data_IF_935101031062
#
_entry.id   IF_935101031062
#
_cell.length_a   1.000
_cell.length_b   1.000
_cell.length_c   1.000
_cell.angle_alpha   90.00
_cell.angle_beta   90.00
_cell.angle_gamma   90.00
#
_symmetry.space_group_name_H-M   'P 1'
#
loop_
_entity.id
_entity.type
_entity.pdbx_description
1 polymer ?
#
# COMPACT_ATOMS: atom_id res chain seq x y z
N UNK A 1 26.17 15.37 -30.62
CA UNK A 1 26.08 16.30 -30.99
C UNK A 1 27.57 17.67 -30.00
N UNK A 2 27.67 16.68 -29.10
CA UNK A 2 29.15 17.31 -27.68
C UNK A 2 30.44 16.69 -28.01
N UNK A 3 29.89 15.41 -28.52
CA UNK A 3 31.20 14.74 -28.59
C UNK A 3 32.71 15.41 -29.22
N UNK A 4 32.30 16.02 -30.06
CA UNK A 4 34.01 16.59 -31.04
C UNK A 4 33.80 18.00 -30.74
N UNK A 5 33.31 18.23 -29.90
CA UNK A 5 33.94 19.42 -28.91
C UNK A 5 33.97 19.94 -27.39
N UNK A 6 33.90 19.01 -26.92
CA UNK A 6 34.33 18.68 -25.58
C UNK A 6 34.29 17.41 -25.08
N UNK A 7 35.86 17.54 -24.32
CA UNK A 7 36.45 15.79 -23.78
C UNK A 7 34.99 15.55 -22.74
N UNK A 8 35.51 14.25 -22.38
CA UNK A 8 34.74 13.39 -21.77
C UNK A 8 34.60 14.26 -20.15
N UNK A 9 36.17 14.51 -19.79
CA UNK A 9 36.11 15.18 -18.31
C UNK A 9 36.00 16.28 -18.12
N UNK A 10 35.59 17.66 -19.16
CA UNK A 10 34.71 18.80 -19.25
C UNK A 10 33.73 18.55 -18.96
N UNK A 11 32.82 17.84 -19.66
CA UNK A 11 31.60 17.44 -19.27
C UNK A 11 31.42 16.88 -18.26
N UNK A 12 32.21 15.70 -17.65
CA UNK A 12 32.29 15.52 -16.11
C UNK A 12 32.21 16.16 -14.98
N UNK A 13 33.47 17.46 -15.32
CA UNK A 13 33.61 18.34 -14.21
C UNK A 13 32.57 19.65 -14.26
N UNK A 14 31.92 19.43 -15.64
CA UNK A 14 30.51 21.37 -15.68
C UNK A 14 29.68 20.21 -14.96
N UNK A 15 29.37 18.85 -14.91
CA UNK A 15 28.30 18.06 -14.41
C UNK A 15 28.45 17.85 -12.61
N UNK A 16 29.78 17.76 -12.51
CA UNK A 16 30.25 17.38 -10.83
C UNK A 16 29.96 15.84 -10.44
N UNK A 17 30.40 15.09 -11.94
CA UNK A 17 30.41 13.70 -11.35
C UNK A 17 31.77 13.21 -11.60
N UNK A 18 32.33 11.89 -11.16
CA UNK A 18 33.37 11.32 -11.51
C UNK A 18 33.16 11.11 -13.08
N UNK A 19 34.73 11.11 -13.50
CA UNK A 19 35.14 10.27 -14.56
C UNK A 19 34.51 8.69 -14.31
N UNK A 20 35.45 8.08 -13.61
CA UNK A 20 35.39 6.49 -13.19
C UNK A 20 34.00 6.47 -13.28
N UNK A 21 32.94 7.09 -12.48
CA UNK A 21 31.47 7.20 -12.39
C UNK A 21 30.62 6.80 -13.76
N UNK A 22 31.20 8.06 -14.51
CA UNK A 22 30.68 8.14 -16.11
C UNK A 22 31.02 7.14 -16.16
N UNK A 23 32.22 6.22 -16.84
CA UNK A 23 32.37 5.30 -17.66
C UNK A 23 31.70 3.68 -16.68
N UNK A 24 31.58 3.77 -15.51
CA UNK A 24 31.08 2.66 -14.75
C UNK A 24 29.39 2.87 -15.26
N UNK A 25 29.03 3.79 -15.64
CA UNK A 25 27.67 4.29 -15.73
C UNK A 25 27.42 3.67 -17.30
N UNK A 26 28.21 4.26 -18.11
CA UNK A 26 28.37 3.38 -19.27
C UNK A 26 28.22 2.22 -19.99
N UNK A 27 29.08 1.85 -19.08
CA UNK A 27 29.39 -0.09 -19.01
C UNK A 27 28.50 -0.86 -18.52
N UNK A 28 27.63 -0.01 -17.90
CA UNK A 28 26.22 -0.31 -17.43
C UNK A 28 24.91 -0.40 -18.04
N UNK A 29 24.72 0.96 -18.80
CA UNK A 29 23.46 1.52 -19.30
C UNK A 29 23.03 0.43 -20.43
N UNK A 30 23.68 -0.75 -20.59
CA UNK A 30 23.02 -1.36 -21.96
C UNK A 30 22.73 -2.85 -21.22
N UNK A 31 22.89 -2.64 -20.18
CA UNK A 31 22.83 -4.31 -19.00
C UNK A 31 21.21 -4.38 -18.80
N UNK A 32 20.27 -5.48 -19.48
CA UNK A 32 19.17 -5.68 -18.66
C UNK A 32 18.91 -5.86 -17.10
N UNK A 33 17.66 -4.94 -17.44
CA UNK A 33 17.57 -4.63 -15.69
C UNK A 33 16.60 -5.87 -15.25
N UNK A 34 17.65 -6.86 -14.18
CA UNK A 34 17.16 -7.77 -13.40
C UNK A 34 16.21 -7.93 -13.07
N UNK A 35 15.88 -6.55 -12.21
CA UNK A 35 14.39 -6.78 -11.52
C UNK A 35 13.08 -6.67 -12.33
N UNK A 36 13.56 -6.49 -14.03
CA UNK A 36 12.35 -5.76 -14.60
C UNK A 36 11.45 -7.31 -14.96
N UNK A 37 12.05 -8.76 -14.73
CA UNK A 37 11.43 -9.86 -14.73
C UNK A 37 11.04 -10.20 -13.73
N UNK A 38 10.62 -10.27 -12.43
CA UNK A 38 10.51 -9.81 -10.80
C UNK A 38 9.22 -8.44 -11.27
N UNK A 39 9.96 -7.98 -11.61
CA UNK A 39 8.19 -6.57 -11.56
C UNK A 39 6.99 -6.65 -12.48
N UNK A 40 7.38 -7.72 -13.37
CA UNK A 40 6.54 -8.17 -14.39
C UNK A 40 5.53 -8.76 -13.85
N UNK A 41 5.79 -9.95 -12.70
CA UNK A 41 5.34 -10.98 -11.98
C UNK A 41 4.54 -9.96 -11.04
N UNK A 42 5.11 -8.76 -10.51
CA UNK A 42 4.57 -8.65 -9.16
C UNK A 42 3.36 -7.73 -9.86
N UNK A 43 3.82 -7.14 -11.30
CA UNK A 43 2.44 -6.44 -12.01
C UNK A 43 1.25 -7.25 -12.09
N UNK A 44 1.63 -8.57 -12.72
CA UNK A 44 0.42 -9.59 -12.44
C UNK A 44 -0.52 -9.93 -11.09
N UNK A 45 0.53 -10.07 -10.15
CA UNK A 45 -0.05 -10.25 -8.79
C UNK A 45 -1.23 -8.89 -8.43
N UNK A 46 -0.25 -8.27 -9.01
CA UNK A 46 -1.31 -6.02 -8.10
C UNK A 46 -2.54 -6.23 -8.75
N UNK A 47 -2.38 -6.88 -10.37
CA UNK A 47 -3.71 -6.88 -11.15
C UNK A 47 -4.67 -7.97 -10.46
N UNK A 48 -4.39 -9.21 -10.21
CA UNK A 48 -4.87 -10.04 -9.42
C UNK A 48 -5.72 -9.60 -8.05
N UNK A 49 -4.51 -8.84 -7.22
CA UNK A 49 -5.30 -8.49 -6.30
C UNK A 49 -5.84 -7.43 -5.46
N UNK A 50 -6.00 -6.47 -6.56
CA UNK A 50 -6.18 -5.30 -6.82
C UNK A 50 -5.49 -4.29 -6.42
N UNK A 51 -4.50 -4.27 -6.40
CA UNK A 51 -3.91 -3.30 -6.17
C UNK A 51 -3.42 -3.15 -4.33
N UNK A 52 -4.09 -4.02 -3.39
CA UNK A 52 -3.83 -4.34 -2.48
C UNK A 52 -3.03 -5.00 -0.99
N UNK A 53 -2.38 -6.18 -2.58
CA UNK A 53 -0.83 -6.59 -1.60
C UNK A 53 0.03 -5.85 -1.42
N UNK A 54 0.40 -5.77 -0.44
CA UNK A 54 1.93 -5.07 0.16
C UNK A 54 3.20 -6.49 -0.14
N UNK A 55 4.42 -5.79 -0.22
CA UNK A 55 5.76 -6.25 -0.27
C UNK A 55 5.53 -7.69 0.76
N UNK A 56 5.20 -7.53 1.57
CA UNK A 56 5.24 -9.31 2.26
C UNK A 56 4.24 -10.29 1.67
N UNK A 57 2.79 -9.88 1.39
CA UNK A 57 2.45 -10.80 0.57
C UNK A 57 2.15 -10.97 -0.68
N UNK A 58 3.07 -10.13 -1.48
CA UNK A 58 3.31 -10.15 -3.02
C UNK A 58 4.34 -11.55 -2.52
N UNK A 59 5.48 -11.20 -1.67
CA UNK A 59 6.46 -12.15 -1.08
C UNK A 59 5.69 -13.57 -1.49
N UNK A 60 5.11 -13.86 -0.46
CA UNK A 60 4.43 -15.29 -0.18
C UNK A 60 3.44 -15.26 -1.91
N UNK A 61 2.63 -14.81 -1.98
CA UNK A 61 1.80 -14.84 -3.68
C UNK A 61 3.08 -15.64 -5.02
N UNK A 62 4.58 -14.43 -4.94
CA UNK A 62 5.34 -14.88 -6.14
C UNK A 62 5.94 -16.67 -5.65
N UNK A 63 6.21 -16.66 -4.71
CA UNK A 63 6.66 -17.97 -3.96
C UNK A 63 5.43 -19.17 -4.17
N UNK A 64 4.42 -19.02 -4.13
CA UNK A 64 3.35 -19.94 -4.27
C UNK A 64 2.82 -20.02 -5.92
N UNK A 65 2.70 -19.06 -6.46
CA UNK A 65 2.64 -18.86 -7.81
C UNK A 65 3.57 -19.58 -8.70
N UNK A 66 4.74 -19.33 -8.84
CA UNK A 66 6.25 -19.49 -9.54
C UNK A 66 7.12 -20.12 -8.78
N UNK A 67 7.04 -20.63 -7.45
CA UNK A 67 8.20 -21.23 -6.91
C UNK A 67 9.41 -20.14 -6.26
N UNK A 68 9.43 -18.74 -7.00
CA UNK A 68 10.41 -17.88 -6.77
C UNK A 68 10.26 -17.56 -5.06
N UNK A 69 11.78 -18.05 -4.82
CA UNK A 69 12.38 -17.68 -3.35
C UNK A 69 12.72 -16.35 -3.38
N UNK A 70 12.28 -15.45 -2.85
CA UNK A 70 13.06 -13.67 -2.82
C UNK A 70 12.87 -13.50 -1.52
N UNK A 71 13.85 -12.11 -1.12
CA UNK A 71 13.86 -11.81 0.24
C UNK A 71 13.17 -10.67 -0.06
N UNK A 72 12.16 -10.33 1.06
CA UNK A 72 11.01 -9.32 1.47
C UNK A 72 11.45 -8.29 1.24
N UNK A 73 12.94 -7.61 1.33
CA UNK A 73 13.56 -6.41 1.62
C UNK A 73 13.87 -6.47 -0.50
N UNK A 74 13.72 -7.60 -0.63
CA UNK A 74 14.16 -7.18 -2.10
C UNK A 74 12.92 -7.02 -3.36
N UNK A 75 11.67 -7.68 -2.86
CA UNK A 75 10.02 -7.01 -2.98
C UNK A 75 9.91 -6.05 -2.93
N UNK A 76 10.39 -5.30 -1.60
CA UNK A 76 10.16 -3.76 -1.34
C UNK A 76 10.94 -2.97 -2.31
N UNK A 77 12.02 -3.24 -2.31
CA UNK A 77 12.98 -2.31 -3.03
C UNK A 77 12.68 -2.23 -4.91
N UNK A 78 12.09 -3.15 -5.48
CA UNK A 78 11.53 -3.29 -6.58
C UNK A 78 9.67 -2.54 -6.79
N UNK A 79 9.23 -3.20 -6.06
CA UNK A 79 8.15 -2.21 -5.69
C UNK A 79 8.36 -0.76 -5.86
N UNK A 80 9.00 -0.05 -5.19
CA UNK A 80 9.56 1.17 -5.06
C UNK A 80 9.96 1.73 -6.00
N UNK A 81 10.92 1.21 -6.72
CA UNK A 81 11.33 1.06 -8.54
C UNK A 81 10.60 1.68 -8.97
N UNK A 82 9.73 0.55 -9.35
CA UNK A 82 8.72 0.44 -10.37
C UNK A 82 7.13 1.35 -9.49
N UNK A 83 6.99 1.51 -8.56
CA UNK A 83 6.02 2.76 -8.30
C UNK A 83 4.70 1.46 -8.02
N UNK A 84 4.79 0.34 -7.74
CA UNK A 84 3.85 -0.97 -7.41
C UNK A 84 3.53 -0.83 -5.68
N UNK A 85 3.98 -0.10 -5.44
CA UNK A 85 3.31 -0.23 -3.56
C UNK A 85 1.56 -0.34 -3.55
N UNK A 86 0.97 -1.37 -2.51
CA UNK A 86 -0.04 -1.27 -2.24
C UNK A 86 -0.86 -0.15 -1.53
N UNK A 87 -2.06 -0.56 -2.63
CA UNK A 87 -3.06 0.79 -2.42
C UNK A 87 -4.00 0.80 -0.68
N UNK A 88 -3.89 1.37 0.04
CA UNK A 88 -5.03 1.00 1.15
C UNK A 88 -6.00 2.23 0.42
N UNK A 89 -7.07 1.12 0.08
CA UNK A 89 -8.49 2.37 0.55
C UNK A 89 -8.97 2.77 1.86
N UNK A 90 -9.57 4.18 1.90
CA UNK A 90 -10.15 4.99 2.78
C UNK A 90 -11.33 3.54 3.21
N UNK A 91 -11.46 3.20 4.24
CA UNK A 91 -13.00 2.83 4.53
C UNK A 91 -13.56 3.89 4.65
N UNK A 92 -14.81 3.53 3.65
CA UNK A 92 -16.20 4.64 3.77
C UNK A 92 -16.99 4.49 5.33
N UNK A 93 -17.44 5.37 5.52
CA UNK A 93 -18.28 5.26 6.49
C UNK A 93 -19.97 4.40 6.06
N UNK A 94 -20.00 4.10 6.08
CA UNK A 94 -21.02 2.86 5.86
C UNK A 94 -22.39 3.31 6.82
N UNK A 95 -23.19 4.02 6.51
CA UNK A 95 -24.60 4.50 7.09
C UNK A 95 -25.22 2.93 6.91
N UNK A 96 -25.59 2.75 8.14
CA UNK A 96 -26.47 1.01 8.08
C UNK A 96 -28.11 1.88 8.13
N UNK A 97 -28.83 1.46 7.17
CA UNK A 97 -29.91 1.31 7.35
C UNK A 97 -31.08 1.11 8.17
N UNK A 98 -31.49 1.70 9.10
CA UNK A 98 -31.95 1.41 10.41
C UNK A 98 -33.16 0.18 10.07
N UNK A 99 -33.49 -0.58 9.03
CA UNK A 99 -34.35 -1.36 8.99
C UNK A 99 -33.08 -2.71 9.27
N UNK A 100 -32.15 -2.53 9.08
CA UNK A 100 -31.05 -3.88 8.63
C UNK A 100 -31.40 -4.78 9.72
N UNK A 101 -31.51 -3.61 11.39
CA UNK A 101 -32.11 -4.40 12.60
C UNK A 101 -33.22 -5.16 13.22
N UNK A 102 -33.30 -6.15 13.57
CA UNK A 102 -34.11 -6.47 14.97
C UNK A 102 -34.86 -4.86 15.88
N UNK A 103 -36.12 -4.82 15.38
CA UNK A 103 -36.35 -3.83 16.13
C UNK A 103 -37.13 -4.56 17.68
N UNK A 104 -36.59 -4.26 18.82
CA UNK A 104 -37.53 -4.45 19.81
C UNK A 104 -38.62 -3.48 20.31
N UNK A 105 -39.84 -3.78 20.09
CA UNK A 105 -40.45 -2.79 21.33
C UNK A 105 -40.47 -1.77 22.64
N UNK A 106 -40.37 -0.70 22.17
CA UNK A 106 -40.06 0.34 23.05
C UNK A 106 -41.00 0.39 24.57
N UNK A 107 -40.42 -0.64 24.85
CA UNK A 107 -41.10 -1.23 26.43
C UNK A 107 -41.26 -0.10 27.78
N UNK A 108 -40.68 0.86 27.73
CA UNK A 108 -40.73 1.98 28.31
C UNK A 108 -41.70 2.82 28.06
N UNK A 109 -41.43 3.35 27.05
CA UNK A 109 -42.71 4.46 26.51
C UNK A 109 -42.58 5.74 27.54
N UNK A 110 -41.34 5.97 27.84
CA UNK A 110 -41.29 7.55 28.51
C UNK A 110 -41.77 7.02 29.90
N UNK A 111 -42.74 5.83 30.68
CA UNK A 111 -43.01 5.96 31.92
C UNK A 111 -41.63 5.53 32.64
N UNK A 112 -40.70 6.67 33.14
CA UNK A 112 -39.88 6.57 34.19
C UNK A 112 -40.20 5.80 35.78
N UNK A 113 -41.51 6.13 35.85
CA UNK A 113 -42.08 5.91 37.28
C UNK A 113 -41.76 4.42 37.62
N UNK A 114 -41.39 4.18 38.98
CA UNK A 114 -41.52 2.83 39.53
C UNK A 114 -42.32 2.73 40.65
N UNK A 115 -42.42 1.30 40.92
CA UNK A 115 -43.20 1.35 42.31
C UNK A 115 -42.11 0.59 43.37
N UNK A 116 -40.88 0.13 42.26
CA UNK A 116 -40.04 -1.11 43.54
C UNK A 116 -38.51 -1.04 42.44
N UNK A 117 -37.78 -0.53 43.31
CA UNK A 117 -35.89 -0.59 42.85
C UNK A 117 -36.24 -2.40 41.54
N UNK A 118 -35.28 -1.79 40.68
CA UNK A 118 -35.08 -2.81 39.61
C UNK A 118 -35.93 -2.93 38.96
N UNK A 119 -37.52 -2.70 38.98
CA UNK A 119 -37.94 -2.65 37.82
C UNK A 119 -38.28 -2.29 36.27
N UNK A 120 -37.35 -1.20 36.47
CA UNK A 120 -37.03 -0.65 35.11
C UNK A 120 -35.46 -0.48 34.69
N UNK A 121 -35.15 -0.73 33.82
CA UNK A 121 -34.02 -0.61 33.27
C UNK A 121 -33.93 0.09 32.13
N UNK A 122 -32.36 1.07 32.11
CA UNK A 122 -31.99 2.01 30.33
C UNK A 122 -30.90 2.04 30.88
N UNK A 123 -30.31 1.74 29.48
CA UNK A 123 -28.86 2.11 29.04
C UNK A 123 -29.24 3.37 28.11
N UNK A 124 -28.35 4.37 27.95
CA UNK A 124 -28.32 5.19 26.75
C UNK A 124 -26.73 5.22 26.13
N UNK A 125 -26.74 5.20 25.25
CA UNK A 125 -25.23 5.31 24.92
C UNK A 125 -24.96 6.93 24.04
N UNK A 126 -23.67 7.43 25.30
CA UNK A 126 -23.60 8.85 24.86
C UNK A 126 -21.97 8.90 23.70
N UNK A 127 -22.19 9.57 22.61
CA UNK A 127 -20.51 9.15 22.09
C UNK A 127 -20.00 10.37 22.31
N UNK A 128 -18.96 10.36 22.62
CA UNK A 128 -17.80 11.64 23.20
C UNK A 128 -16.95 11.71 21.53
N UNK A 129 -17.08 12.79 21.02
CA UNK A 129 -16.35 13.21 19.85
C UNK A 129 -14.60 13.27 20.32
N UNK A 130 -13.74 12.99 19.83
CA UNK A 130 -12.29 12.68 19.81
C UNK A 130 -11.91 13.35 18.49
N UNK A 131 -10.94 14.23 19.14
CA UNK A 131 -10.06 14.95 18.01
C UNK A 131 -8.68 14.17 17.54
#
# INVERSE_FOLDING_TARGET
RFRDRFTVEELCKLLEVSRSGYYKWLNRKDEPDKDKVIADLIVECHKKANRTYGYRRVKIWLLRETGLVINHKAVLRIMRKYNLLAIRKRKRFRHYDCNTYTHYNNELMRNFKATKPNEKWVTDISYIQTK
#
